data_IF_989868143808
#
_entry.id   IF_989868143808
#
_cell.length_a   1.000
_cell.length_b   1.000
_cell.length_c   1.000
_cell.angle_alpha   90.00
_cell.angle_beta   90.00
_cell.angle_gamma   90.00
#
_symmetry.space_group_name_H-M   'P 1'
#
loop_
_entity.id
_entity.type
_entity.pdbx_description
1 polymer ?
#
# COMPACT_ATOMS: atom_id res chain seq x y z
N UNK A 1 -13.99 2.65 10.51
CA UNK A 1 -13.30 3.43 10.50
C UNK A 1 -13.33 4.96 11.38
N UNK A 2 -13.86 4.77 12.54
CA UNK A 2 -12.99 5.76 13.74
C UNK A 2 -11.81 5.54 13.98
N UNK A 3 -11.67 4.21 14.19
CA UNK A 3 -9.94 3.71 14.89
C UNK A 3 -9.16 4.32 13.27
N UNK A 4 -9.40 3.60 12.19
CA UNK A 4 -8.41 3.81 11.45
C UNK A 4 -8.03 5.68 11.04
N UNK A 5 -9.45 6.66 11.38
CA UNK A 5 -8.98 7.80 11.05
C UNK A 5 -8.27 8.61 12.53
N UNK A 6 -8.31 7.75 13.63
CA UNK A 6 -7.32 8.23 14.91
C UNK A 6 -5.90 7.47 14.78
N UNK A 7 -6.04 6.43 13.92
CA UNK A 7 -4.49 6.03 13.46
C UNK A 7 -4.10 6.88 12.71
N UNK A 8 -4.78 7.46 11.18
CA UNK A 8 -4.14 8.62 10.36
C UNK A 8 -3.88 9.68 11.22
N UNK A 9 -4.52 10.75 11.76
CA UNK A 9 -4.32 11.07 13.18
C UNK A 9 -3.19 11.33 13.61
N UNK A 10 -3.05 10.16 14.45
CA UNK A 10 -1.64 9.92 15.34
C UNK A 10 -0.64 9.91 14.23
N UNK A 11 -0.38 9.30 13.26
CA UNK A 11 0.43 9.08 12.61
C UNK A 11 1.01 10.24 11.89
N UNK A 12 0.08 11.14 11.51
CA UNK A 12 0.40 11.91 10.47
C UNK A 12 0.74 13.15 11.58
N UNK A 13 0.19 13.59 12.98
CA UNK A 13 0.42 14.22 13.68
C UNK A 13 2.41 14.19 14.42
N UNK A 14 2.50 12.88 15.16
CA UNK A 14 3.80 12.35 15.36
C UNK A 14 4.64 12.16 13.81
N UNK A 15 4.40 12.14 12.68
CA UNK A 15 5.69 12.83 11.93
C UNK A 15 5.04 14.03 11.73
N UNK A 16 4.53 14.79 11.56
CA UNK A 16 5.12 16.15 11.87
C UNK A 16 5.75 16.88 13.24
N UNK A 17 5.34 16.18 14.27
CA UNK A 17 6.45 16.42 15.46
C UNK A 17 7.71 16.05 15.11
N UNK A 18 7.95 15.00 14.40
CA UNK A 18 9.52 14.51 14.30
C UNK A 18 9.93 15.32 13.65
N UNK A 19 9.45 15.67 12.20
CA UNK A 19 9.79 16.81 11.42
C UNK A 19 10.46 18.20 11.91
N UNK A 20 9.28 19.10 12.94
CA UNK A 20 9.80 19.89 13.36
C UNK A 20 10.50 19.97 14.83
N UNK A 21 10.99 18.75 15.33
CA UNK A 21 12.37 18.46 16.30
C UNK A 21 13.33 18.56 15.21
N UNK A 22 13.10 18.39 14.28
CA UNK A 22 15.01 17.86 13.06
C UNK A 22 15.34 15.99 13.55
N UNK A 23 14.23 15.26 13.88
CA UNK A 23 14.59 14.36 14.12
C UNK A 23 13.94 13.29 13.02
N UNK A 24 14.90 12.32 12.48
CA UNK A 24 14.46 11.08 11.04
C UNK A 24 13.61 10.71 11.62
N UNK A 25 12.42 10.50 10.72
CA UNK A 25 11.25 9.34 11.32
C UNK A 25 11.26 8.64 9.82
N UNK A 26 10.86 7.53 10.10
CA UNK A 26 10.52 6.55 8.26
C UNK A 26 9.18 7.05 8.18
N UNK A 27 8.71 7.23 7.09
CA UNK A 27 7.63 8.17 6.45
C UNK A 27 7.21 7.73 5.45
N UNK A 28 6.09 7.23 5.24
CA UNK A 28 5.53 6.61 3.79
C UNK A 28 4.80 8.03 3.01
N UNK A 29 5.19 8.35 1.63
CA UNK A 29 4.85 9.36 0.53
C UNK A 29 4.28 8.74 -0.31
N UNK A 30 3.13 9.51 -1.27
CA UNK A 30 2.67 9.27 -2.57
C UNK A 30 2.44 10.68 -3.07
N UNK A 31 3.34 10.99 -4.26
CA UNK A 31 3.53 12.24 -4.58
C UNK A 31 2.06 12.70 -4.88
N UNK A 32 1.21 11.79 -5.82
CA UNK A 32 0.01 12.20 -6.46
C UNK A 32 -0.68 10.59 -6.72
N UNK A 33 -2.04 10.71 -6.65
CA UNK A 33 -3.38 9.71 -7.14
C UNK A 33 -2.96 9.03 -8.66
N UNK A 34 -2.33 9.69 -9.14
CA UNK A 34 -2.08 9.00 -10.89
C UNK A 34 -1.72 7.81 -11.14
N UNK A 35 -2.10 6.98 -12.08
CA UNK A 35 -2.07 5.71 -12.11
C UNK A 35 -0.47 5.29 -12.13
N UNK A 36 0.35 4.83 -11.82
CA UNK A 36 1.64 3.87 -11.33
C UNK A 36 2.52 4.80 -10.34
N UNK A 37 1.88 5.42 -9.65
CA UNK A 37 2.26 6.61 -8.32
C UNK A 37 2.44 5.59 -7.66
N UNK A 38 3.52 5.22 -7.21
CA UNK A 38 3.33 4.11 -5.55
C UNK A 38 3.85 4.59 -4.59
N UNK A 39 3.50 4.20 -3.20
CA UNK A 39 4.06 4.55 -1.81
C UNK A 39 5.43 4.65 -2.33
N UNK A 40 6.08 5.46 -1.16
CA UNK A 40 7.40 5.30 -1.07
C UNK A 40 7.78 5.19 0.52
N UNK A 41 8.71 4.70 0.66
CA UNK A 41 9.34 4.93 2.18
C UNK A 41 10.14 5.74 2.18
N UNK A 42 10.80 6.61 2.94
CA UNK A 42 12.00 7.43 2.96
C UNK A 42 11.84 8.19 4.45
N UNK A 43 13.51 8.67 4.91
CA UNK A 43 13.44 9.72 5.95
C UNK A 43 12.98 10.83 6.08
N UNK A 44 12.20 11.69 5.15
CA UNK A 44 11.88 12.61 5.23
C UNK A 44 10.19 12.82 5.17
N UNK A 45 9.79 14.16 5.98
CA UNK A 45 8.37 13.97 6.09
C UNK A 45 8.12 14.63 4.34
N UNK A 46 6.91 14.00 3.64
CA UNK A 46 6.35 14.13 2.79
C UNK A 46 5.18 13.99 2.41
N UNK A 47 4.22 14.78 1.74
CA UNK A 47 2.35 14.09 1.41
C UNK A 47 2.23 13.17 1.32
N UNK A 48 1.16 12.45 1.50
CA UNK A 48 0.84 11.44 0.71
C UNK A 48 -0.77 11.87 0.68
N UNK A 49 -0.63 11.67 -0.78
CA UNK A 49 -2.17 11.99 -1.47
C UNK A 49 -3.18 10.81 -1.05
N UNK A 50 -2.78 9.76 -1.11
CA UNK A 50 -4.09 8.95 -1.28
C UNK A 50 -4.42 8.95 -0.21
N UNK A 51 -4.18 9.56 1.26
CA UNK A 51 -4.45 9.72 2.49
C UNK A 51 -4.84 11.12 2.73
N UNK A 52 -4.31 11.81 1.92
CA UNK A 52 -4.54 13.13 2.18
C UNK A 52 -4.03 14.44 3.11
N UNK A 53 -2.61 13.62 3.89
CA UNK A 53 -2.10 14.46 4.78
C UNK A 53 -0.48 14.70 4.36
N UNK A 54 -0.33 15.80 5.18
CA UNK A 54 0.73 16.22 4.51
C UNK A 54 2.18 15.87 5.11
N UNK A 55 1.98 14.58 5.71
CA UNK A 55 3.29 13.45 6.08
C UNK A 55 2.60 12.16 6.83
N UNK A 56 2.91 11.17 6.67
CA UNK A 56 2.26 10.05 7.03
C UNK A 56 3.88 9.26 7.67
N UNK A 57 3.82 8.66 9.29
CA UNK A 57 5.08 8.23 9.65
C UNK A 57 3.95 6.76 10.43
N UNK A 58 4.55 5.92 9.83
CA UNK A 58 3.72 4.60 10.54
C UNK A 58 4.29 4.48 12.35
N UNK A 59 3.54 4.47 13.33
CA UNK A 59 4.38 4.47 14.65
C UNK A 59 3.13 4.18 15.79
N UNK A 60 1.76 3.27 15.15
CA UNK A 60 0.46 2.68 15.95
C UNK A 60 0.73 1.47 16.37
N UNK A 61 1.49 0.86 15.55
CA UNK A 61 1.64 -0.60 15.29
C UNK A 61 2.90 -1.48 15.74
N UNK A 62 3.53 -1.05 16.40
CA UNK A 62 4.68 -1.88 16.64
C UNK A 62 5.36 -2.76 17.31
N UNK A 63 4.03 -3.68 17.67
CA UNK A 63 4.15 -4.98 17.75
C UNK A 63 4.63 -6.33 16.79
N UNK A 64 3.80 -5.39 15.36
CA UNK A 64 3.95 -6.15 14.19
C UNK A 64 4.79 -5.45 13.60
N UNK A 65 4.84 -3.97 13.03
CA UNK A 65 5.89 -3.30 12.63
C UNK A 65 6.76 -3.30 13.06
N UNK A 66 8.05 -3.57 12.19
CA UNK A 66 9.57 -2.44 13.19
C UNK A 66 9.92 -1.18 12.78
N UNK A 67 9.21 -0.79 11.92
CA UNK A 67 9.25 0.31 11.31
C UNK A 67 8.51 1.49 12.48
N UNK A 68 7.55 1.25 12.34
CA UNK A 68 6.40 1.72 13.86
C UNK A 68 7.51 2.06 15.42
N UNK A 69 8.37 0.64 15.53
CA UNK A 69 8.92 0.59 16.87
C UNK A 69 9.87 1.71 16.64
N UNK A 70 10.83 1.80 15.31
CA UNK A 70 11.89 2.97 15.31
C UNK A 70 11.32 4.06 15.52
N UNK A 71 9.94 4.65 14.64
CA UNK A 71 9.62 5.83 14.90
C UNK A 71 8.92 6.06 16.25
N UNK A 72 8.34 5.19 17.17
CA UNK A 72 8.30 5.70 18.38
C UNK A 72 9.85 5.98 19.47
N UNK A 73 10.71 5.10 19.16
CA UNK A 73 11.85 5.33 20.02
C UNK A 73 12.34 7.16 19.66
N UNK A 74 12.28 7.03 18.61
CA UNK A 74 12.49 8.96 17.68
C UNK A 74 11.62 10.03 18.34
N UNK A 75 10.16 9.74 18.18
CA UNK A 75 9.21 10.00 19.23
C UNK A 75 9.72 10.24 20.60
N UNK A 76 10.08 9.54 21.10
CA UNK A 76 10.33 9.04 22.84
C UNK A 76 11.24 10.24 22.76
N UNK A 77 12.43 10.02 21.98
CA UNK A 77 13.47 10.98 22.24
C UNK A 77 13.06 12.86 22.21
N UNK A 78 11.55 12.87 21.26
CA UNK A 78 11.05 14.07 21.08
C UNK A 78 10.42 14.57 22.46
N UNK A 79 9.92 13.62 22.55
CA UNK A 79 9.47 13.97 24.21
C UNK A 79 10.08 14.22 25.31
N UNK A 80 11.12 13.69 25.59
CA UNK A 80 12.14 13.48 26.65
C UNK A 80 13.32 14.90 26.55
N UNK A 81 13.70 15.07 25.46
CA UNK A 81 14.30 16.42 24.61
C UNK A 81 13.97 17.60 24.41
N UNK A 82 12.97 17.63 24.00
CA UNK A 82 12.32 18.72 23.78
C UNK A 82 12.82 19.20 22.10
N UNK A 83 13.63 20.46 22.43
CA UNK A 83 14.57 21.00 20.79
C UNK A 83 15.99 20.66 21.05
N UNK A 84 16.10 19.40 21.55
CA UNK A 84 17.67 18.40 21.97
C UNK A 84 17.76 17.65 21.41
N UNK A 85 16.16 17.20 20.64
CA UNK A 85 15.60 15.20 20.78
C UNK A 85 17.15 15.18 19.21
N UNK A 86 17.35 15.68 18.39
CA UNK A 86 18.28 15.86 17.24
C UNK A 86 19.48 15.38 17.80
N UNK A 87 19.61 16.12 19.05
CA UNK A 87 21.32 15.22 19.54
C UNK A 87 21.02 13.84 19.92
N UNK A 88 19.81 13.57 21.13
CA UNK A 88 19.61 12.79 21.75
C UNK A 88 19.09 11.46 21.41
N UNK A 89 18.20 11.51 19.91
CA UNK A 89 17.52 10.65 19.47
C UNK A 89 18.59 9.50 18.61
N UNK A 90 17.95 8.29 19.01
CA UNK A 90 18.55 6.94 18.37
C UNK A 90 19.78 6.92 17.08
N UNK A 91 18.72 7.60 16.21
CA UNK A 91 19.23 7.76 14.72
C UNK A 91 18.90 9.33 14.62
N UNK A 92 20.49 9.29 14.36
CA UNK A 92 20.60 10.62 12.88
C UNK A 92 19.81 11.17 11.87
N UNK A 93 20.13 12.12 11.64
CA UNK A 93 19.63 12.56 9.79
C UNK A 93 20.88 11.82 8.94
N UNK A 94 20.35 11.37 8.15
CA UNK A 94 21.38 10.65 7.02
C UNK A 94 22.00 8.81 7.69
N UNK A 95 21.17 8.84 8.41
CA UNK A 95 21.90 7.51 9.51
C UNK A 95 21.98 5.96 8.65
N UNK A 96 23.08 5.56 8.10
CA UNK A 96 23.09 4.17 7.56
C UNK A 96 22.09 3.43 7.92
N UNK A 97 22.16 2.80 9.55
CA UNK A 97 21.59 2.35 9.70
C UNK A 97 19.99 2.65 9.92
N UNK A 98 19.57 3.51 9.91
CA UNK A 98 17.99 3.60 9.73
C UNK A 98 17.79 3.57 8.04
N UNK A 99 18.63 3.81 7.12
CA UNK A 99 17.94 3.20 5.62
C UNK A 99 18.11 1.87 5.42
N UNK A 100 19.25 1.30 6.41
CA UNK A 100 19.16 -0.63 6.42
C UNK A 100 17.91 -0.89 6.94
N UNK A 101 17.45 -0.52 8.31
CA UNK A 101 15.96 -1.03 8.77
C UNK A 101 15.05 -0.93 7.49
N UNK A 102 15.08 0.28 6.62
CA UNK A 102 13.88 0.56 5.74
C UNK A 102 14.27 -0.51 4.33
N UNK A 103 15.09 -0.74 4.21
CA UNK A 103 15.67 -1.09 2.89
C UNK A 103 15.17 -3.21 3.33
N UNK A 104 15.63 -3.24 4.78
CA UNK A 104 15.23 -4.96 5.55
C UNK A 104 13.75 -4.98 5.43
N UNK A 105 13.37 -3.78 5.82
CA UNK A 105 12.00 -4.01 6.20
C UNK A 105 11.01 -4.06 5.09
N UNK A 106 11.43 -3.11 3.82
CA UNK A 106 10.72 -3.26 2.50
C UNK A 106 11.11 -4.72 2.20
N UNK A 107 12.21 -5.23 1.43
CA UNK A 107 12.69 -6.73 1.42
C UNK A 107 11.70 -7.65 2.57
N UNK A 108 11.37 -7.71 3.63
CA UNK A 108 10.97 -8.69 4.27
C UNK A 108 9.13 -8.52 3.89
N UNK A 109 8.36 -7.51 4.25
CA UNK A 109 7.22 -6.67 3.88
C UNK A 109 6.92 -7.51 2.53
N UNK A 110 7.78 -7.26 1.60
CA UNK A 110 7.30 -7.66 0.44
C UNK A 110 6.89 -9.28 0.27
N UNK A 111 8.45 -9.77 0.68
CA UNK A 111 8.08 -11.35 0.83
C UNK A 111 6.86 -11.82 1.50
N UNK A 112 6.78 -11.46 2.44
CA UNK A 112 5.06 -11.48 3.58
C UNK A 112 3.72 -11.28 3.03
N UNK A 113 3.75 -9.97 1.82
CA UNK A 113 2.92 -9.74 1.20
C UNK A 113 2.63 -10.80 -0.01
N UNK A 114 3.90 -10.71 -0.98
CA UNK A 114 3.25 -12.10 -2.02
C UNK A 114 3.14 -13.42 -1.30
N UNK A 115 4.05 -14.20 -0.04
CA UNK A 115 2.99 -14.87 0.06
C UNK A 115 1.66 -15.05 1.00
N UNK A 116 1.22 -14.09 1.49
CA UNK A 116 -0.59 -13.73 1.75
C UNK A 116 -0.91 -13.76 0.21
N UNK A 117 -0.94 -12.84 -0.53
CA UNK A 117 -1.96 -12.96 -1.65
C UNK A 117 -1.57 -13.97 -2.43
N UNK A 118 -0.28 -15.07 -2.90
CA UNK A 118 -0.90 -16.09 -3.68
C UNK A 118 -1.53 -17.36 -2.81
N UNK A 119 -1.40 -17.31 -1.35
CA UNK A 119 -2.09 -17.69 -0.09
C UNK A 119 -4.11 -17.67 -0.43
N UNK A 120 -3.78 -16.26 -0.57
CA UNK A 120 -5.19 -15.90 -0.70
C UNK A 120 -5.90 -16.19 -1.97
N UNK A 121 -4.98 -16.05 -2.84
CA UNK A 121 -5.66 -16.48 -4.21
C UNK A 121 -5.96 -17.70 -4.01
N UNK A 122 -5.08 -19.24 -3.52
CA UNK A 122 -4.94 -19.98 -3.82
C UNK A 122 -6.02 -20.74 -3.23
N UNK A 123 -6.36 -19.98 -2.15
CA UNK A 123 -7.50 -20.75 -1.36
C UNK A 123 -9.32 -19.92 -2.45
N UNK A 124 -8.95 -19.12 -2.68
CA UNK A 124 -9.98 -18.48 -3.80
C UNK A 124 -10.39 -19.30 -4.89
N UNK A 125 -9.01 -19.69 -5.63
CA UNK A 125 -9.40 -20.49 -6.53
C UNK A 125 -9.80 -21.78 -6.34
N UNK A 126 -9.60 -22.49 -4.96
CA UNK A 126 -9.81 -23.74 -4.22
C UNK A 126 -11.36 -23.40 -4.33
N UNK A 127 -12.12 -22.61 -3.59
CA UNK A 127 -13.50 -22.20 -3.28
C UNK A 127 -14.29 -22.45 -4.38
N UNK A 128 -13.56 -21.55 -5.45
CA UNK A 128 -14.23 -21.79 -7.16
C UNK A 128 -14.43 -22.89 -7.43
N UNK A 129 -13.35 -23.82 -7.35
CA UNK A 129 -13.29 -25.16 -7.69
C UNK A 129 -14.55 -25.99 -6.86
N UNK A 130 -14.03 -26.09 -5.76
CA UNK A 130 -14.77 -26.97 -4.97
C UNK A 130 -16.54 -27.04 -4.66
N UNK A 131 -16.81 -25.25 -4.81
CA UNK A 131 -18.25 -25.12 -5.57
C UNK A 131 -18.68 -25.20 -6.41
N UNK A 132 -17.97 -25.39 -7.77
CA UNK A 132 -18.62 -25.64 -8.66
C UNK A 132 -18.88 -24.38 -9.85
N UNK A 133 -18.05 -23.43 -9.30
CA UNK A 133 -18.94 -21.67 -9.51
C UNK A 133 -18.14 -21.27 -10.76
N UNK A 134 -18.79 -21.56 -11.93
CA UNK A 134 -18.24 -21.56 -13.42
C UNK A 134 -18.85 -19.59 -13.80
N UNK A 135 -19.18 -18.88 -13.13
CA UNK A 135 -19.73 -17.92 -13.41
C UNK A 135 -20.05 -16.60 -12.47
N UNK A 136 -19.56 -15.76 -12.54
CA UNK A 136 -19.38 -14.51 -11.09
C UNK A 136 -19.91 -13.44 -11.59
N UNK A 137 -20.39 -12.63 -11.03
CA UNK A 137 -20.31 -11.09 -11.08
C UNK A 137 -19.15 -10.57 -10.95
N UNK A 138 -18.28 -9.22 -11.48
CA UNK A 138 -17.38 -8.23 -10.95
C UNK A 138 -17.59 -6.80 -11.64
N UNK A 139 -16.44 -6.36 -11.31
CA UNK A 139 -16.01 -4.75 -11.72
C UNK A 139 -15.28 -4.73 -12.73
N UNK A 140 -15.38 -3.70 -13.79
CA UNK A 140 -14.46 -3.59 -15.05
C UNK A 140 -13.42 -2.48 -14.10
N UNK A 141 -11.92 -3.42 -13.88
CA UNK A 141 -11.11 -2.36 -13.84
C UNK A 141 -10.36 -1.15 -14.72
N UNK A 142 -10.34 -2.15 -15.86
CA UNK A 142 -9.59 -1.87 -16.92
C UNK A 142 -10.13 -2.51 -18.38
N UNK A 143 -10.19 -2.65 -19.67
CA UNK A 143 -10.67 -3.03 -20.58
C UNK A 143 -10.57 -4.70 -20.75
N UNK A 144 -9.08 -4.75 -19.97
CA UNK A 144 -8.49 -6.59 -19.69
C UNK A 144 -8.61 -7.71 -18.47
N UNK A 145 -9.41 -6.17 -17.47
CA UNK A 145 -9.18 -6.76 -15.79
C UNK A 145 -10.48 -6.76 -15.43
N UNK A 146 -10.79 -7.38 -14.22
CA UNK A 146 -11.87 -7.49 -13.72
C UNK A 146 -11.57 -7.68 -12.25
N UNK A 147 -12.10 -7.26 -11.66
CA UNK A 147 -12.74 -7.95 -9.94
C UNK A 147 -14.16 -8.29 -9.31
N UNK A 148 -13.79 -9.39 -8.60
CA UNK A 148 -14.99 -10.19 -8.52
C UNK A 148 -15.45 -9.24 -7.28
N UNK A 149 -16.71 -9.27 -7.46
CA UNK A 149 -17.64 -8.21 -6.38
C UNK A 149 -17.86 -9.23 -4.86
N UNK A 150 -17.57 -10.57 -4.68
CA UNK A 150 -17.68 -11.23 -3.73
C UNK A 150 -16.48 -11.69 -3.22
N UNK A 151 -15.22 -12.01 -4.04
CA UNK A 151 -14.46 -12.49 -3.64
C UNK A 151 -12.97 -11.61 -3.77
N UNK A 152 -11.99 -12.43 -3.54
CA UNK A 152 -10.50 -11.32 -3.77
C UNK A 152 -10.15 -12.23 -4.85
N UNK A 153 -10.41 -11.66 -5.74
CA UNK A 153 -10.04 -12.20 -7.18
C UNK A 153 -10.53 -11.14 -8.20
N UNK A 154 -9.09 -10.99 -8.77
CA UNK A 154 -8.99 -9.79 -10.05
C UNK A 154 -8.09 -10.82 -10.72
N UNK A 155 -8.92 -10.60 -11.92
CA UNK A 155 -8.83 -11.71 -13.12
C UNK A 155 -8.36 -11.22 -14.16
N UNK A 156 -7.88 -11.87 -15.59
CA UNK A 156 -8.26 -11.13 -17.12
C UNK A 156 -9.46 -12.01 -17.70
N UNK A 157 -9.88 -10.77 -18.30
CA UNK A 157 -11.41 -11.62 -18.72
C UNK A 157 -11.13 -10.53 -20.51
N UNK A 158 -11.46 -11.83 -21.30
CA UNK A 158 -11.80 -11.59 -23.00
C UNK A 158 -13.07 -10.69 -23.23
N UNK A 159 -13.17 -9.74 -23.84
CA UNK A 159 -14.89 -8.87 -24.01
C UNK A 159 -14.79 -7.73 -23.23
N UNK A 160 -14.11 -7.23 -22.26
CA UNK A 160 -14.29 -6.37 -21.69
C UNK A 160 -14.03 -5.02 -22.51
N UNK A 161 -13.43 -4.87 -23.80
CA UNK A 161 -13.13 -3.87 -24.67
C UNK A 161 -14.53 -2.98 -25.13
N UNK A 162 -13.93 -1.29 -25.02
CA UNK A 162 -14.94 -0.39 -24.97
C UNK A 162 -15.96 -0.43 -23.58
N UNK A 163 -16.05 -1.23 -22.67
CA UNK A 163 -16.73 -1.04 -21.45
C UNK A 163 -16.27 0.13 -20.68
N UNK A 164 -16.93 1.38 -19.82
CA UNK A 164 -16.78 2.32 -19.32
C UNK A 164 -16.09 1.35 -17.85
N UNK A 165 -15.08 2.15 -17.54
CA UNK A 165 -14.68 1.75 -15.90
C UNK A 165 -15.27 1.85 -14.88
N UNK A 166 -15.35 0.40 -14.13
CA UNK A 166 -16.52 0.16 -13.26
C UNK A 166 -17.80 -0.06 -13.64
N UNK A 167 -18.30 -0.67 -15.01
CA UNK A 167 -19.19 -1.22 -15.59
C UNK A 167 -18.72 -3.00 -14.62
N UNK A 168 -20.60 -3.02 -14.36
CA UNK A 168 -20.46 -4.45 -14.29
C UNK A 168 -21.02 -5.76 -14.67
N UNK A 169 -20.51 -6.84 -14.62
CA UNK A 169 -20.29 -7.50 -16.14
C UNK A 169 -20.51 -9.04 -15.08
N UNK A 170 -20.96 -10.09 -15.71
CA UNK A 170 -21.24 -11.03 -15.68
C UNK A 170 -19.67 -12.00 -16.10
N UNK A 171 -18.82 -13.10 -15.97
CA UNK A 171 -17.60 -13.37 -16.28
C UNK A 171 -18.17 -14.89 -16.03
N UNK A 172 -17.97 -15.53 -17.63
CA UNK A 172 -18.00 -17.01 -17.18
C UNK A 172 -16.14 -16.90 -17.18
N UNK A 173 -15.90 -18.27 -16.06
CA UNK A 173 -14.77 -18.38 -15.62
C UNK A 173 -13.91 -19.47 -16.49
N UNK A 174 -12.55 -19.63 -17.17
CA UNK A 174 -12.34 -20.31 -17.95
C UNK A 174 -11.05 -21.36 -17.14
N UNK A 175 -10.50 -22.43 -17.28
CA UNK A 175 -10.11 -23.39 -16.62
C UNK A 175 -9.45 -22.77 -15.15
N UNK A 176 -9.33 -23.58 -14.50
CA UNK A 176 -8.13 -22.86 -13.48
C UNK A 176 -7.16 -23.62 -13.25
N UNK A 177 -5.81 -22.44 -13.55
CA UNK A 177 -4.25 -23.28 -13.30
C UNK A 177 -3.75 -23.30 -12.22
N UNK A 178 -3.76 -24.34 -11.39
CA UNK A 178 -3.51 -24.53 -10.00
C UNK A 178 -2.46 -24.12 -9.35
N UNK A 179 -1.44 -24.67 -10.95
CA UNK A 179 0.25 -24.34 -9.90
C UNK A 179 0.34 -22.87 -10.44
N UNK A 180 -0.14 -22.18 -11.51
CA UNK A 180 0.16 -20.66 -11.99
C UNK A 180 -0.58 -19.90 -10.95
N UNK A 181 -1.97 -20.16 -10.25
CA UNK A 181 -2.69 -19.65 -9.30
C UNK A 181 -3.20 -18.59 -10.03
N UNK A 182 -3.70 -19.22 -11.57
CA UNK A 182 -3.92 -18.45 -12.60
C UNK A 182 -5.35 -18.79 -13.05
N UNK A 183 -6.72 -17.83 -13.13
CA UNK A 183 -7.54 -18.08 -13.93
C UNK A 183 -8.19 -16.37 -14.69
N UNK A 184 -8.18 -16.93 -16.02
CA UNK A 184 -9.21 -16.12 -16.82
C UNK A 184 -10.83 -16.67 -17.04
N UNK A 185 -11.57 -15.26 -17.69
CA UNK A 185 -12.67 -15.03 -17.75
C UNK A 185 -13.32 -14.84 -19.11
N UNK A 186 -14.32 -14.98 -19.73
CA UNK A 186 -14.72 -13.97 -20.53
C UNK A 186 -16.40 -13.41 -20.08
N UNK A 187 -16.22 -11.83 -20.57
CA UNK A 187 -17.56 -10.86 -20.34
C UNK A 187 -18.42 -11.67 -21.05
N UNK A 188 -19.61 -12.29 -20.33
CA UNK A 188 -20.75 -12.98 -21.41
C UNK A 188 -22.15 -11.78 -21.16
N UNK A 189 -22.34 -10.82 -20.04
CA UNK A 189 -23.11 -9.96 -20.43
C UNK A 189 -22.54 -8.82 -19.01
N UNK A 190 -22.85 -7.49 -20.14
CA UNK A 190 -23.24 -6.28 -19.38
C UNK A 190 -23.97 -6.30 -18.24
N UNK A 191 -24.08 -6.05 -16.97
CA UNK A 191 -25.41 -5.50 -15.81
C UNK A 191 -25.84 -4.48 -16.18
N UNK A 192 -26.44 -3.85 -16.41
CA UNK A 192 -26.85 -2.55 -15.90
C UNK A 192 -27.35 -2.28 -14.83
N UNK A 193 -26.02 -2.18 -13.96
CA UNK A 193 -26.84 -1.39 -12.77
C UNK A 193 -26.16 0.09 -12.58
N UNK A 194 -26.56 1.06 -11.75
CA UNK A 194 -26.52 2.28 -11.19
C UNK A 194 -24.61 2.32 -10.95
N UNK A 195 -23.70 2.79 -12.12
CA UNK A 195 -22.42 3.02 -12.07
C UNK A 195 -22.55 3.84 -10.37
N UNK A 196 -22.35 3.08 -9.48
CA UNK A 196 -21.78 3.92 -7.82
C UNK A 196 -20.25 3.72 -8.44
N UNK A 197 -19.94 4.78 -8.60
CA UNK A 197 -19.18 5.87 -9.10
C UNK A 197 -17.80 4.95 -7.23
N UNK A 198 -17.03 3.78 -7.25
CA UNK A 198 -15.96 3.62 -6.79
C UNK A 198 -15.22 4.99 -6.44
N UNK A 199 -15.79 4.84 -5.06
CA UNK A 199 -15.12 6.08 -4.03
C UNK A 199 -13.75 5.58 -4.35
N UNK A 200 -12.85 6.00 -5.05
CA UNK A 200 -11.36 6.87 -5.00
C UNK A 200 -10.89 6.54 -3.79
N UNK A 201 -11.63 7.00 -2.65
CA UNK A 201 -11.02 7.01 -1.21
C UNK A 201 -10.96 5.51 -0.21
N UNK A 202 -11.82 4.80 -0.88
CA UNK A 202 -11.68 2.70 0.08
C UNK A 202 -10.01 2.93 -0.51
N UNK A 203 -9.04 3.25 0.36
CA UNK A 203 -7.89 2.54 0.34
C UNK A 203 -7.88 0.83 0.27
N UNK A 204 -8.18 0.28 -0.16
CA UNK A 204 -8.16 -1.00 -0.22
C UNK A 204 -6.39 -1.70 0.46
N UNK A 205 -6.54 -1.68 1.67
CA UNK A 205 -5.04 -2.06 2.29
C UNK A 205 -4.28 -3.25 1.49
N UNK A 206 -5.44 -3.97 1.14
CA UNK A 206 -5.03 -4.98 0.40
C UNK A 206 -4.06 -4.71 -0.83
N UNK A 207 -4.70 -4.41 -1.78
CA UNK A 207 -4.07 -3.85 -2.96
C UNK A 207 -2.46 -3.25 -2.88
N UNK A 208 -2.33 -2.16 -1.82
CA UNK A 208 -1.21 -1.43 -1.16
C UNK A 208 -0.24 -2.35 -0.38
N UNK A 209 -0.62 -3.68 -0.18
CA UNK A 209 0.31 -5.13 0.62
C UNK A 209 0.69 -5.35 -0.75
N UNK A 210 0.50 -5.76 -1.96
CA UNK A 210 1.04 -6.21 -3.19
C UNK A 210 1.97 -5.59 -3.91
N UNK A 211 2.14 -3.93 -3.69
CA UNK A 211 3.21 -3.71 -4.60
C UNK A 211 4.35 -3.67 -4.07
N UNK A 212 5.55 -3.94 -4.67
CA UNK A 212 6.90 -3.49 -3.99
C UNK A 212 7.22 -2.07 -3.46
N UNK A 213 7.14 -1.61 -2.40
CA UNK A 213 7.86 -0.25 -2.00
C UNK A 213 8.92 0.46 -2.78
N UNK A 214 8.73 1.08 -3.47
CA UNK A 214 10.16 1.71 -4.17
C UNK A 214 10.32 2.58 -2.97
N UNK A 215 11.96 2.60 -2.77
CA UNK A 215 12.75 3.24 -1.80
C UNK A 215 13.11 4.49 -2.60
N UNK A 216 12.92 5.49 -1.64
CA UNK A 216 12.99 7.04 -1.96
C UNK A 216 14.68 6.97 -1.64
N UNK A 217 15.29 6.84 -2.29
CA UNK A 217 16.91 6.99 -1.78
C UNK A 217 17.55 8.71 -2.43
N UNK A 218 17.73 9.66 -2.24
CA UNK A 218 17.77 11.06 -2.60
C UNK A 218 19.64 11.16 -3.15
N UNK A 219 19.38 10.74 -4.12
CA UNK A 219 21.44 10.25 -4.43
C UNK A 219 21.58 11.86 -5.05
N UNK A 220 20.96 12.92 -5.06
CA UNK A 220 21.65 13.71 -5.50
C UNK A 220 22.29 15.38 -4.83
N UNK A 221 22.40 14.80 -3.63
CA UNK A 221 23.18 15.58 -2.58
C UNK A 221 24.89 15.36 -3.10
N UNK A 222 25.51 15.65 -3.79
CA UNK A 222 27.07 15.84 -3.65
C UNK A 222 27.03 16.63 -2.77
N UNK A 223 28.51 16.07 -2.34
CA UNK A 223 29.05 16.72 -1.00
C UNK A 223 29.39 17.90 -1.23
N UNK A 224 28.73 18.98 -0.65
CA UNK A 224 29.69 20.23 -0.62
C UNK A 224 30.89 20.36 -0.78
N UNK A 225 31.83 21.01 -1.29
CA UNK A 225 33.14 21.16 -1.56
C UNK A 225 33.72 21.58 -0.33
N UNK A 226 34.45 21.44 0.88
CA UNK A 226 35.24 21.92 1.58
C UNK A 226 36.04 23.14 0.71
N UNK A 227 35.91 24.36 0.97
CA UNK A 227 37.22 25.06 1.59
C UNK A 227 37.58 25.62 2.63
#
# INVERSE_FOLDING_TARGET
LMVAEAMILANSTWGQWLADCGVPGIYRSQASLAPGIKVRMGTKAQPHAGIGVPCYAWSTSPLRRYVDLVNQWQIIACARHGKTAALAAPFKPKDANLFSVISAFDAAYAAYNGFQGGMERFWTLQYLRQNGITELTASLIRDDLVRADNLPLVMQVLGGDGLPRGAHVRVRLGDIDEIALDVSGTVIERLDGPVEALDESGEDEGEELAAPLALAIDVNEAPAGGD
#
